data_IF_221800483824
#
_entry.id   IF_221800483824
#
_cell.length_a   1.000
_cell.length_b   1.000
_cell.length_c   1.000
_cell.angle_alpha   90.00
_cell.angle_beta   90.00
_cell.angle_gamma   90.00
#
_symmetry.space_group_name_H-M   'P 1'
#
loop_
_entity.id
_entity.type
_entity.pdbx_description
1 polymer ?
#
# COMPACT_ATOMS: atom_id res chain seq x y z
N UNK A 1 19.42 20.38 -16.75
CA UNK A 1 18.46 20.24 -17.30
C UNK A 1 17.06 20.89 -16.17
N UNK A 2 17.02 22.47 -16.20
CA UNK A 2 16.08 22.78 -15.23
C UNK A 2 14.33 22.78 -15.88
N UNK A 3 13.58 22.46 -15.54
CA UNK A 3 12.42 22.00 -16.06
C UNK A 3 11.68 22.51 -14.76
N UNK A 4 11.49 23.84 -14.52
CA UNK A 4 10.49 24.62 -14.20
C UNK A 4 8.91 24.45 -14.02
N UNK A 5 8.19 23.48 -15.03
CA UNK A 5 7.25 23.35 -15.21
C UNK A 5 6.69 22.01 -14.63
N UNK A 6 5.70 22.62 -13.84
CA UNK A 6 5.40 20.81 -13.28
C UNK A 6 3.98 20.31 -13.74
N UNK A 7 3.86 19.57 -14.24
CA UNK A 7 2.57 18.94 -14.83
C UNK A 7 1.96 18.41 -13.89
N UNK A 8 0.78 18.89 -13.71
CA UNK A 8 -0.22 18.45 -12.50
C UNK A 8 -1.14 17.80 -13.46
N UNK A 9 -2.04 16.77 -12.87
CA UNK A 9 -2.96 16.18 -13.66
C UNK A 9 -4.40 15.80 -12.31
N UNK A 10 -5.24 16.18 -12.82
CA UNK A 10 -6.77 15.82 -12.37
C UNK A 10 -7.33 15.18 -12.82
N UNK A 11 -7.71 13.91 -12.09
CA UNK A 11 -8.27 12.69 -12.43
C UNK A 11 -10.04 12.51 -11.45
N UNK A 12 -10.89 12.77 -11.86
CA UNK A 12 -12.61 12.30 -11.37
C UNK A 12 -13.07 11.43 -11.67
N UNK A 13 -13.65 10.39 -11.15
CA UNK A 13 -14.17 8.97 -11.67
C UNK A 13 -15.30 9.22 -10.69
N UNK A 14 -16.66 8.35 -11.02
CA UNK A 14 -17.70 8.02 -10.19
C UNK A 14 -17.45 6.70 -9.52
N UNK A 15 -17.12 5.75 -10.14
CA UNK A 15 -16.81 4.24 -10.12
C UNK A 15 -15.00 3.63 -10.42
N UNK A 16 -14.46 3.40 -9.37
CA UNK A 16 -13.23 2.56 -9.93
C UNK A 16 -12.62 1.26 -9.33
N UNK A 17 -12.29 0.80 -10.32
CA UNK A 17 -12.25 -1.07 -9.79
C UNK A 17 -10.81 -1.02 -9.45
N UNK A 18 -9.82 -0.25 -11.00
CA UNK A 18 -8.39 -1.07 -10.71
C UNK A 18 -7.91 0.80 -10.86
N UNK A 19 -6.36 0.55 -10.35
CA UNK A 19 -5.55 1.59 -10.51
C UNK A 19 -4.40 1.04 -11.02
N UNK A 20 -3.54 1.36 -11.71
CA UNK A 20 -2.25 0.99 -12.38
C UNK A 20 -1.37 2.03 -12.32
N UNK A 21 -0.25 2.66 -12.05
CA UNK A 21 0.25 3.59 -11.41
C UNK A 21 2.07 3.11 -12.22
N UNK A 22 2.32 3.62 -12.99
CA UNK A 22 3.71 3.87 -13.85
C UNK A 22 4.31 5.12 -14.21
N UNK A 23 4.34 5.72 -13.01
CA UNK A 23 4.86 7.09 -13.38
C UNK A 23 6.72 7.46 -12.36
N UNK A 24 7.07 8.59 -12.95
CA UNK A 24 8.13 8.91 -12.08
C UNK A 24 7.42 10.53 -11.17
N UNK A 25 6.84 10.47 -10.13
CA UNK A 25 6.28 11.53 -9.47
C UNK A 25 5.57 11.12 -8.65
N UNK A 26 4.51 12.09 -8.20
CA UNK A 26 3.45 11.86 -7.04
C UNK A 26 2.40 11.80 -7.43
N UNK A 27 1.72 10.74 -6.32
CA UNK A 27 0.08 10.56 -6.30
C UNK A 27 -0.30 10.92 -5.31
N UNK A 28 -1.47 11.78 -5.35
CA UNK A 28 -2.40 11.79 -3.97
C UNK A 28 -3.92 12.03 -4.32
N UNK A 29 -5.05 11.31 -3.15
CA UNK A 29 -6.23 11.77 -3.04
C UNK A 29 -6.39 13.04 -2.64
N UNK A 30 -7.26 13.34 -3.46
CA UNK A 30 -8.29 14.29 -2.80
C UNK A 30 -9.23 13.94 -1.71
N UNK A 31 -9.40 14.30 -0.51
CA UNK A 31 -9.77 13.53 0.27
C UNK A 31 -10.38 12.32 0.79
N UNK A 32 -11.22 11.50 1.13
CA UNK A 32 -11.05 10.14 1.34
C UNK A 32 -12.01 9.11 0.10
N UNK A 33 -11.29 8.62 -0.71
CA UNK A 33 -12.01 8.12 -1.58
C UNK A 33 -12.99 6.89 -1.17
N UNK A 34 -14.08 6.01 -1.52
CA UNK A 34 -14.78 4.86 -1.44
C UNK A 34 -14.68 4.21 -2.58
N UNK A 35 -14.51 2.92 -2.14
CA UNK A 35 -14.68 1.51 -3.07
C UNK A 35 -15.02 0.10 -2.68
N UNK A 36 -15.86 -0.33 -3.22
CA UNK A 36 -16.53 -1.73 -2.66
C UNK A 36 -15.23 -2.72 -2.91
N UNK A 37 -14.27 -3.02 -3.94
CA UNK A 37 -13.20 -3.49 -4.49
C UNK A 37 -12.41 -2.56 -5.03
N UNK A 38 -11.12 -2.60 -4.81
CA UNK A 38 -9.96 -2.04 -5.84
C UNK A 38 -8.63 -2.39 -5.89
N UNK A 39 -7.95 -2.62 -6.79
CA UNK A 39 -7.08 -3.32 -7.18
C UNK A 39 -6.02 -2.49 -7.59
N UNK A 40 -4.47 -2.04 -6.61
CA UNK A 40 -4.05 -1.07 -7.29
C UNK A 40 -2.34 -1.75 -7.73
N UNK A 41 -2.60 -1.50 -8.85
CA UNK A 41 -0.52 -1.88 -9.23
C UNK A 41 0.53 -0.34 -9.31
N UNK A 42 1.33 -0.64 -8.64
CA UNK A 42 2.44 0.46 -8.33
C UNK A 42 3.47 0.12 -8.46
N UNK A 43 4.23 0.71 -10.17
CA UNK A 43 5.41 0.57 -10.18
C UNK A 43 6.01 1.75 -10.67
N UNK A 44 6.12 2.57 -9.56
CA UNK A 44 6.08 4.12 -9.88
C UNK A 44 7.51 4.27 -8.91
N UNK A 45 7.94 5.73 -9.65
CA UNK A 45 9.39 6.19 -8.49
C UNK A 45 9.25 7.05 -8.10
N UNK A 46 8.73 7.27 -6.93
CA UNK A 46 8.12 8.90 -5.84
C UNK A 46 7.32 7.89 -4.52
N UNK A 47 6.51 8.66 -4.72
CA UNK A 47 5.27 8.48 -3.64
C UNK A 47 3.87 8.69 -4.27
N UNK A 48 3.07 7.56 -3.20
CA UNK A 48 1.68 7.90 -3.51
C UNK A 48 0.90 7.56 -1.68
N UNK A 49 0.40 8.79 -1.69
CA UNK A 49 -0.49 9.24 -1.00
C UNK A 49 -1.81 9.20 -0.77
N UNK A 50 -2.53 7.64 -0.76
CA UNK A 50 -4.34 7.93 -0.40
C UNK A 50 -4.78 7.34 0.60
N UNK A 51 -5.75 8.31 0.97
CA UNK A 51 -6.92 8.48 1.82
C UNK A 51 -8.14 7.95 1.22
N UNK A 52 -8.49 6.22 1.77
CA UNK A 52 -9.44 5.46 0.98
C UNK A 52 -10.23 4.67 2.18
N UNK A 53 -11.26 4.34 1.72
CA UNK A 53 -12.03 3.42 2.46
C UNK A 53 -12.88 2.48 1.63
N UNK A 54 -12.64 0.97 1.86
CA UNK A 54 -12.46 -0.15 0.55
C UNK A 54 -13.28 -1.17 1.72
N UNK A 55 -14.14 -2.31 0.73
CA UNK A 55 -14.31 -3.54 1.52
C UNK A 55 -13.25 -4.31 1.18
N UNK A 56 -12.74 -4.47 -0.38
CA UNK A 56 -11.60 -5.31 -0.31
C UNK A 56 -10.37 -4.17 -1.12
N UNK A 57 -9.38 -4.87 -0.68
CA UNK A 57 -8.21 -3.71 -1.27
C UNK A 57 -7.40 -4.45 -1.81
N UNK A 58 -6.78 -5.03 -2.80
CA UNK A 58 -5.77 -5.94 -3.62
C UNK A 58 -4.83 -4.84 -3.64
N UNK A 59 -3.55 -5.20 -3.24
CA UNK A 59 -2.13 -3.73 -3.73
C UNK A 59 -0.89 -5.01 -4.23
N UNK A 60 -0.59 -4.12 -5.29
CA UNK A 60 0.58 -5.38 -5.69
C UNK A 60 1.72 -3.85 -5.73
N UNK A 61 3.12 -3.55 -5.17
CA UNK A 61 3.24 -2.63 -4.54
C UNK A 61 5.15 -3.10 -5.43
N UNK A 62 5.78 -2.04 -5.79
CA UNK A 62 6.85 -2.64 -7.04
C UNK A 62 7.79 -1.20 -7.14
N UNK A 63 7.07 -0.44 -6.72
CA UNK A 63 7.75 1.16 -6.71
C UNK A 63 9.38 1.21 -5.83
N UNK A 64 10.07 2.47 -6.30
CA UNK A 64 10.73 2.92 -5.40
C UNK A 64 10.68 4.48 -4.55
N UNK A 65 10.53 4.70 -3.55
CA UNK A 65 9.88 5.36 -2.57
C UNK A 65 8.55 4.80 -1.63
N UNK A 66 7.85 5.51 -1.32
CA UNK A 66 7.08 5.46 -0.36
C UNK A 66 5.41 5.27 -0.63
N UNK A 67 4.72 3.92 -0.10
CA UNK A 67 3.22 4.43 -0.33
C UNK A 67 2.61 4.30 0.96
N UNK A 68 1.80 5.68 1.01
CA UNK A 68 1.12 5.75 2.11
C UNK A 68 -0.80 5.42 2.36
N UNK A 69 -1.00 5.16 2.87
CA UNK A 69 -2.36 4.24 2.83
C UNK A 69 -2.97 5.08 4.41
N UNK A 70 -4.30 5.42 3.95
CA UNK A 70 -4.76 6.35 5.29
C UNK A 70 -6.66 5.59 5.23
N UNK A 71 -7.35 5.79 6.12
CA UNK A 71 -8.46 5.28 6.02
C UNK A 71 -8.81 4.17 7.01
N UNK A 72 -9.82 3.34 5.89
CA UNK A 72 -10.61 1.78 6.74
C UNK A 72 -10.63 0.99 5.58
N UNK A 73 -9.93 -0.92 5.95
CA UNK A 73 -10.76 -1.56 4.79
C UNK A 73 -11.53 -2.52 5.68
N UNK A 74 -12.64 -3.65 5.09
CA UNK A 74 -12.44 -4.69 5.92
C UNK A 74 -11.38 -6.05 5.04
N UNK A 75 -11.03 -5.99 4.40
CA UNK A 75 -10.01 -6.94 3.73
C UNK A 75 -9.02 -6.09 2.95
N UNK A 76 -7.75 -6.33 3.40
CA UNK A 76 -6.13 -5.81 2.40
C UNK A 76 -5.75 -7.05 1.95
N UNK A 77 -4.95 -7.38 0.81
CA UNK A 77 -3.98 -8.29 0.70
C UNK A 77 -2.55 -6.94 -0.02
N UNK A 78 -1.93 -7.28 0.27
CA UNK A 78 -0.56 -6.49 -0.06
C UNK A 78 0.13 -7.06 -0.15
N UNK A 79 1.06 -7.03 -1.31
CA UNK A 79 2.05 -8.36 -2.04
C UNK A 79 3.38 -6.51 -3.04
N UNK A 80 5.05 -6.81 -1.81
CA UNK A 80 5.49 -5.62 -1.67
C UNK A 80 6.77 -6.69 -2.11
N UNK A 81 7.10 -5.85 -3.88
CA UNK A 81 8.57 -6.14 -3.93
C UNK A 81 9.36 -4.68 -4.16
N UNK A 82 9.20 -3.78 -3.04
CA UNK A 82 9.54 -2.37 -3.46
C UNK A 82 10.92 -1.95 -3.26
N UNK A 83 11.77 -0.91 -3.44
CA UNK A 83 12.58 -0.13 -2.41
C UNK A 83 12.36 0.91 -1.71
N UNK A 84 11.68 0.77 -0.57
CA UNK A 84 11.40 2.19 0.32
C UNK A 84 10.36 1.41 1.35
N UNK A 85 9.85 2.50 1.69
CA UNK A 85 8.38 1.66 2.68
C UNK A 85 7.00 2.11 2.47
N UNK A 86 6.30 1.04 3.30
CA UNK A 86 4.79 1.01 3.01
C UNK A 86 4.41 2.07 4.49
N UNK A 87 3.72 2.94 4.38
CA UNK A 87 3.41 3.71 5.84
C UNK A 87 1.64 3.58 5.79
N UNK A 88 1.23 2.35 6.68
CA UNK A 88 -0.39 2.44 6.41
C UNK A 88 -0.49 2.30 8.25
N UNK A 89 0.09 2.59 9.05
CA UNK A 89 -0.19 2.85 10.29
C UNK A 89 -1.62 3.57 10.24
N UNK A 90 -1.96 4.83 9.63
CA UNK A 90 -3.40 5.33 9.62
C UNK A 90 -4.66 5.07 8.99
N UNK A 91 -4.40 3.26 8.44
CA UNK A 91 -5.31 2.71 7.56
C UNK A 91 -5.82 1.16 8.23
N UNK A 92 -7.01 1.49 8.72
CA UNK A 92 -7.13 0.23 9.63
C UNK A 92 -7.86 -0.79 8.99
N UNK A 93 -7.24 -1.94 8.94
CA UNK A 93 -8.28 -2.95 8.45
C UNK A 93 -8.12 -4.59 9.15
N UNK A 94 -9.33 -4.77 9.10
CA UNK A 94 -9.82 -5.61 10.12
C UNK A 94 -9.44 -7.17 9.80
N UNK A 95 -9.09 -7.36 8.14
CA UNK A 95 -7.86 -8.64 8.23
C UNK A 95 -7.31 -8.68 7.14
N UNK A 96 -6.03 -8.64 7.19
CA UNK A 96 -4.76 -8.43 6.19
C UNK A 96 -3.89 -9.38 5.89
N UNK A 97 -3.49 -9.95 4.65
CA UNK A 97 -2.45 -10.41 4.63
C UNK A 97 -1.42 -9.91 3.54
N UNK A 98 -0.33 -9.60 4.14
CA UNK A 98 0.83 -9.12 3.86
C UNK A 98 2.16 -10.08 3.20
N UNK A 99 2.82 -9.45 2.16
CA UNK A 99 3.98 -9.98 1.67
C UNK A 99 4.98 -9.50 1.16
N UNK A 100 5.62 -9.08 1.83
CA UNK A 100 7.18 -8.39 2.01
C UNK A 100 8.13 -8.52 1.44
N UNK A 101 8.55 -9.08 0.06
CA UNK A 101 9.79 -8.87 0.16
C UNK A 101 10.86 -8.14 -0.58
N UNK A 102 10.23 -6.37 -0.66
CA UNK A 102 11.14 -5.92 -0.69
C UNK A 102 12.34 -5.30 0.19
N UNK A 103 13.13 -4.34 0.50
CA UNK A 103 14.07 -3.67 0.94
C UNK A 103 13.82 -2.51 1.79
N UNK A 104 13.68 -2.49 3.10
CA UNK A 104 12.90 -1.37 4.01
C UNK A 104 11.90 -1.44 4.67
N UNK A 105 10.73 -1.47 5.19
CA UNK A 105 9.76 -1.45 5.86
C UNK A 105 8.32 -1.18 5.51
N UNK A 106 7.51 -1.97 6.39
CA UNK A 106 6.50 -1.84 6.20
C UNK A 106 5.42 -1.81 7.46
N UNK A 107 4.74 -0.44 8.07
CA UNK A 107 3.81 -0.34 9.08
C UNK A 107 2.31 -0.31 8.35
N UNK A 108 1.55 -1.73 8.94
CA UNK A 108 0.17 -1.85 8.96
C UNK A 108 -0.64 -1.63 9.84
N UNK A 109 -1.72 -1.84 10.13
CA UNK A 109 -2.63 -1.37 10.91
C UNK A 109 -3.79 -2.58 10.62
N UNK A 110 -3.78 -3.57 11.15
CA UNK A 110 -4.35 -4.53 11.03
C UNK A 110 -5.38 -4.87 12.86
N UNK A 111 -6.73 -4.78 12.75
CA UNK A 111 -7.43 -4.98 14.03
C UNK A 111 -7.67 -6.08 14.34
N UNK A 112 -8.15 -7.63 13.41
CA UNK A 112 -8.69 -8.59 14.07
C UNK A 112 -7.84 -9.75 13.54
N UNK A 113 -7.33 -9.94 12.30
CA UNK A 113 -6.59 -10.92 11.53
C UNK A 113 -4.87 -10.01 11.09
N UNK A 114 -3.68 -10.61 11.11
CA UNK A 114 -3.11 -10.20 10.54
C UNK A 114 -1.89 -11.34 9.94
N UNK A 115 -1.99 -11.71 8.36
CA UNK A 115 -0.77 -12.61 8.09
C UNK A 115 0.47 -12.13 7.84
N UNK A 116 1.78 -12.40 8.17
CA UNK A 116 2.44 -11.92 7.38
C UNK A 116 3.91 -12.95 6.77
N UNK A 117 4.72 -12.37 6.14
CA UNK A 117 5.44 -13.22 4.97
C UNK A 117 6.37 -11.88 4.68
N UNK A 118 7.42 -12.10 5.50
CA UNK A 118 8.47 -11.07 5.23
C UNK A 118 9.62 -11.70 5.03
N UNK A 119 10.52 -10.70 4.16
CA UNK A 119 12.11 -10.99 4.19
C UNK A 119 13.08 -10.65 4.72
N UNK A 120 14.62 -11.14 4.88
CA UNK A 120 15.34 -10.37 5.69
C UNK A 120 15.52 -8.90 6.03
N UNK A 121 15.40 -8.21 4.91
CA UNK A 121 15.70 -7.02 4.53
C UNK A 121 13.62 -5.93 4.18
N UNK A 122 13.17 -7.01 4.88
CA UNK A 122 11.88 -6.36 4.20
C UNK A 122 10.94 -6.19 5.42
N UNK A 123 11.16 -5.75 7.01
CA UNK A 123 10.46 -5.77 7.87
C UNK A 123 9.05 -5.50 7.81
N UNK A 124 8.14 -6.10 8.37
CA UNK A 124 6.79 -5.58 9.07
C UNK A 124 6.20 -5.49 10.32
N UNK A 125 6.06 -4.06 10.60
CA UNK A 125 5.59 -3.70 12.03
C UNK A 125 4.32 -3.83 11.86
N UNK A 126 3.47 -3.80 12.72
CA UNK A 126 1.97 -4.29 12.93
C UNK A 126 1.79 -3.19 14.38
N UNK A 127 0.94 -1.89 13.84
CA UNK A 127 0.62 -0.86 14.97
C UNK A 127 -0.73 -1.27 15.33
N UNK A 128 -1.69 -2.03 14.72
CA UNK A 128 -3.25 -2.56 15.17
C UNK A 128 -2.75 -3.82 16.30
N UNK A 129 -4.24 -3.92 16.75
CA UNK A 129 -4.25 -4.93 18.09
C UNK A 129 -4.28 -6.19 17.83
N UNK A 130 -4.10 -6.91 16.13
CA UNK A 130 -4.16 -7.98 15.77
C UNK A 130 -2.95 -8.57 16.10
N UNK A 131 -2.70 -9.81 16.58
CA UNK A 131 -1.61 -10.65 16.94
C UNK A 131 -0.88 -11.16 15.36
N UNK A 132 0.06 -10.98 14.75
CA UNK A 132 0.80 -11.11 13.39
C UNK A 132 1.10 -12.76 13.66
N UNK A 133 -0.03 -13.51 12.69
CA UNK A 133 0.74 -15.04 12.19
C UNK A 133 1.63 -14.92 11.30
N UNK A 134 2.98 -15.12 11.39
CA UNK A 134 4.12 -15.00 10.79
C UNK A 134 4.42 -16.30 9.89
N UNK A 135 4.63 -15.94 8.76
CA UNK A 135 5.01 -17.58 8.07
C UNK A 135 6.42 -17.31 7.24
N UNK A 136 7.26 -18.24 7.87
CA UNK A 136 8.84 -18.05 7.26
C UNK A 136 8.42 -18.74 5.96
N UNK A 137 9.51 -18.02 4.87
CA UNK A 137 9.66 -18.08 3.51
C UNK A 137 10.75 -19.22 3.28
N UNK A 138 10.52 -20.58 3.63
CA UNK A 138 11.64 -21.81 3.23
C UNK A 138 12.44 -21.23 2.34
N UNK A 139 13.77 -21.06 2.47
CA UNK A 139 14.70 -20.53 1.28
C UNK A 139 14.96 -22.20 1.28
N UNK A 140 14.62 -22.95 -0.24
CA UNK A 140 15.39 -24.49 -0.39
C UNK A 140 16.85 -23.98 -1.30
#
# INVERSE_FOLDING_TARGET
FNSEEKLTVYITFKNLKSMELKMVGNLSSEGNLSFSSLSLDNSSVGSVDLALNANKLDIKNKSVGSLKLKGKADNAVIKSNSVGSIKASEFVVQTMDIDNDGVGSAEVNAAKELKVKESFLGKVRNAGSATAKRINKVVI
#
